data_IF_855232666780
#
_entry.id   IF_855232666780
#
_cell.length_a   1.000
_cell.length_b   1.000
_cell.length_c   1.000
_cell.angle_alpha   90.00
_cell.angle_beta   90.00
_cell.angle_gamma   90.00
#
_symmetry.space_group_name_H-M   'P 1'
#
loop_
_entity.id
_entity.type
_entity.pdbx_description
1 polymer ?
#
# COMPACT_ATOMS: atom_id res chain seq x y z
N UNK A 1 11.04 34.40 37.14
CA UNK A 1 11.39 34.05 35.73
C UNK A 1 10.72 33.69 34.73
N UNK A 2 10.76 33.71 33.23
CA UNK A 2 9.41 33.62 32.17
C UNK A 2 10.30 32.51 31.78
N UNK A 3 9.05 31.65 30.68
CA UNK A 3 9.07 30.73 29.94
C UNK A 3 10.36 31.02 28.46
N UNK A 4 11.90 31.11 28.56
CA UNK A 4 12.63 31.46 28.04
C UNK A 4 12.76 30.66 26.63
N UNK A 5 11.98 29.67 26.65
CA UNK A 5 12.15 28.48 25.10
C UNK A 5 10.72 28.17 24.45
N UNK A 6 11.11 27.92 23.52
CA UNK A 6 10.06 27.86 22.10
C UNK A 6 9.40 26.15 22.49
N UNK A 7 10.77 25.26 22.74
CA UNK A 7 10.59 24.04 23.53
C UNK A 7 9.21 23.54 24.15
N UNK A 8 8.28 22.75 23.29
CA UNK A 8 7.45 22.24 24.11
C UNK A 8 7.53 20.47 24.24
N UNK A 9 8.31 19.95 23.98
CA UNK A 9 8.56 18.68 23.90
C UNK A 9 9.81 18.49 23.75
N UNK A 10 10.38 16.85 24.05
CA UNK A 10 11.86 16.50 24.06
C UNK A 10 11.52 15.08 23.23
N UNK A 11 12.36 14.66 22.67
CA UNK A 11 12.41 13.39 21.71
C UNK A 11 13.44 12.54 22.33
N UNK A 12 13.09 11.38 22.52
CA UNK A 12 14.76 10.20 22.59
C UNK A 12 14.57 9.13 21.69
N UNK A 13 16.08 8.37 21.67
CA UNK A 13 15.68 6.91 21.28
C UNK A 13 16.28 6.18 22.09
N UNK A 14 15.37 4.94 22.26
CA UNK A 14 16.40 3.96 23.44
C UNK A 14 17.24 3.45 23.17
N UNK A 15 18.07 2.87 23.93
CA UNK A 15 19.53 2.65 23.52
C UNK A 15 19.28 0.93 24.75
N UNK A 16 18.39 0.61 25.01
CA UNK A 16 17.93 -0.64 25.88
C UNK A 16 18.28 -0.76 27.42
N UNK A 17 19.24 1.17 27.92
CA UNK A 17 19.87 0.86 29.41
C UNK A 17 19.65 1.89 30.28
N UNK A 18 18.91 2.73 29.36
CA UNK A 18 18.38 4.42 29.41
C UNK A 18 16.59 4.02 30.47
N UNK A 19 16.60 4.43 31.40
CA UNK A 19 15.40 4.82 32.22
C UNK A 19 14.90 6.15 32.68
N UNK A 20 15.82 7.50 32.68
CA UNK A 20 15.57 8.62 32.75
C UNK A 20 16.08 9.34 32.15
N UNK A 21 14.70 9.99 30.90
CA UNK A 21 14.84 11.08 30.17
C UNK A 21 14.62 12.34 30.34
N UNK A 22 15.54 13.47 30.25
CA UNK A 22 15.65 14.90 30.56
C UNK A 22 14.34 15.68 29.69
N UNK A 23 13.07 15.95 30.58
CA UNK A 23 12.72 16.96 29.82
C UNK A 23 13.31 18.91 30.03
N UNK A 24 13.40 20.01 28.79
CA UNK A 24 14.16 21.19 29.14
C UNK A 24 13.20 22.45 29.29
N UNK A 25 12.01 21.58 29.00
CA UNK A 25 10.77 22.87 29.53
C UNK A 25 10.12 22.78 30.66
N UNK A 26 9.22 24.34 31.01
CA UNK A 26 8.78 24.15 32.63
C UNK A 26 7.30 23.80 32.39
N UNK A 27 7.15 22.78 33.13
CA UNK A 27 5.78 22.50 33.56
C UNK A 27 5.37 22.91 35.27
N UNK A 28 4.07 23.19 35.23
CA UNK A 28 3.59 23.35 36.76
C UNK A 28 3.54 22.15 37.43
N UNK A 29 2.83 21.27 36.65
CA UNK A 29 2.19 20.21 37.80
C UNK A 29 2.60 18.92 36.39
N UNK A 30 3.05 17.55 37.32
CA UNK A 30 3.27 16.51 37.06
C UNK A 30 2.42 16.12 36.05
N UNK A 31 1.00 16.35 36.01
CA UNK A 31 0.16 15.98 35.29
C UNK A 31 -0.37 16.36 33.74
N UNK A 32 0.95 18.04 33.85
CA UNK A 32 1.38 18.59 32.09
C UNK A 32 2.10 18.09 31.23
N UNK A 33 2.56 16.84 32.04
CA UNK A 33 3.19 16.17 30.80
C UNK A 33 2.60 14.94 29.68
N UNK A 34 2.62 14.62 29.14
CA UNK A 34 1.57 13.55 28.16
C UNK A 34 3.63 12.85 27.77
N UNK A 35 3.53 11.32 28.19
CA UNK A 35 4.86 10.84 27.66
C UNK A 35 4.22 9.67 26.57
N UNK A 36 4.97 9.41 25.32
CA UNK A 36 4.30 8.53 24.62
C UNK A 36 5.54 7.95 23.88
N UNK A 37 5.66 6.54 23.73
CA UNK A 37 6.41 5.43 23.80
C UNK A 37 6.06 4.61 21.77
N UNK A 38 6.79 4.81 20.94
CA UNK A 38 6.50 4.08 20.07
C UNK A 38 7.70 2.62 19.34
N UNK A 39 7.21 1.83 19.43
CA UNK A 39 7.61 0.41 19.11
C UNK A 39 8.55 0.97 17.51
N UNK A 40 9.20 -0.43 17.00
CA UNK A 40 10.02 -0.36 15.71
C UNK A 40 8.87 -0.45 14.80
N UNK A 41 7.91 -0.69 14.77
CA UNK A 41 6.77 -1.03 14.12
C UNK A 41 5.91 0.67 13.52
N UNK A 42 6.41 1.10 14.70
CA UNK A 42 5.65 3.27 14.49
C UNK A 42 4.14 2.66 15.07
N UNK A 43 4.24 1.87 16.24
CA UNK A 43 2.76 1.65 16.82
C UNK A 43 3.37 2.47 18.50
N UNK A 44 2.38 3.62 18.65
CA UNK A 44 2.38 4.30 19.64
C UNK A 44 1.94 4.31 20.94
N UNK A 45 2.12 4.25 22.00
CA UNK A 45 1.71 4.12 23.23
C UNK A 45 1.19 4.84 23.86
N UNK A 46 0.44 5.74 24.62
CA UNK A 46 0.87 6.30 25.79
C UNK A 46 0.74 5.78 27.13
N UNK A 47 2.03 6.40 28.08
CA UNK A 47 2.11 5.64 29.22
C UNK A 47 1.30 6.36 30.55
N UNK A 48 0.69 5.51 31.41
CA UNK A 48 0.29 6.24 32.57
C UNK A 48 1.29 7.14 33.46
N UNK A 49 1.14 7.96 34.12
CA UNK A 49 1.84 8.46 35.08
C UNK A 49 1.61 7.86 36.19
N UNK A 50 2.33 7.80 37.13
CA UNK A 50 2.69 7.01 38.38
C UNK A 50 2.61 5.44 38.17
N UNK A 51 2.54 4.89 37.18
CA UNK A 51 2.48 3.37 36.55
C UNK A 51 3.19 3.00 35.56
N UNK A 52 3.49 3.70 34.39
CA UNK A 52 3.51 3.39 33.46
C UNK A 52 5.54 4.93 33.69
N UNK A 53 5.45 5.22 34.07
CA UNK A 53 6.56 6.59 34.19
C UNK A 53 6.25 7.47 35.78
N UNK A 54 7.60 7.85 36.16
CA UNK A 54 7.66 8.90 37.11
C UNK A 54 8.03 10.27 36.66
N UNK A 55 7.51 11.42 37.47
CA UNK A 55 7.90 12.82 37.01
C UNK A 55 9.06 13.64 38.33
N UNK A 56 10.42 14.41 38.01
CA UNK A 56 11.12 15.28 38.72
C UNK A 56 11.03 16.36 37.88
N UNK A 57 11.49 17.17 39.10
CA UNK A 57 11.45 18.46 38.27
C UNK A 57 10.10 19.54 37.94
N UNK A 58 8.97 18.92 38.54
CA UNK A 58 7.60 19.98 38.44
C UNK A 58 8.09 21.27 38.50
N UNK A 59 7.27 22.24 38.32
CA UNK A 59 7.43 23.49 39.19
C UNK A 59 9.15 24.54 38.80
N UNK A 60 9.74 24.00 38.24
CA UNK A 60 11.18 24.35 38.18
C UNK A 60 10.84 24.86 36.45
N UNK A 61 11.66 25.95 36.20
CA UNK A 61 12.20 26.63 35.18
C UNK A 61 13.08 25.74 33.86
N UNK A 62 13.48 25.01 34.49
CA UNK A 62 14.98 24.39 33.60
C UNK A 62 14.54 23.17 33.23
N UNK A 63 12.88 22.62 33.54
CA UNK A 63 12.61 21.28 33.27
C UNK A 63 12.84 20.27 34.36
N UNK A 64 13.11 19.10 33.94
CA UNK A 64 13.07 17.88 34.82
C UNK A 64 13.79 16.56 34.11
N UNK A 65 12.98 15.45 34.86
CA UNK A 65 12.90 14.27 33.86
C UNK A 65 12.17 13.40 33.94
N UNK A 66 11.36 12.46 32.90
CA UNK A 66 10.67 11.26 33.40
C UNK A 66 11.63 10.20 33.68
N UNK A 67 11.05 9.30 34.30
CA UNK A 67 11.53 8.26 34.77
C UNK A 67 10.54 6.27 34.41
N UNK A 68 11.19 6.22 33.61
CA UNK A 68 10.65 4.44 33.32
C UNK A 68 10.90 3.64 34.56
N UNK A 69 10.03 2.60 34.51
CA UNK A 69 10.36 1.37 35.15
C UNK A 69 11.44 0.19 34.82
N UNK A 70 11.43 0.49 33.80
CA UNK A 70 12.26 -0.43 32.86
C UNK A 70 12.86 0.59 31.84
N UNK A 71 14.17 -0.47 31.39
CA UNK A 71 14.79 0.92 30.15
C UNK A 71 14.01 0.12 29.28
N UNK A 72 13.81 1.85 28.31
CA UNK A 72 13.57 2.31 27.12
C UNK A 72 14.02 0.96 25.99
N UNK A 73 13.65 0.53 25.25
CA UNK A 73 13.98 -0.74 24.46
C UNK A 73 14.76 -0.36 23.23
N UNK A 74 15.87 -0.61 22.95
CA UNK A 74 16.76 -0.23 21.93
C UNK A 74 16.19 -0.30 21.00
N UNK A 75 15.86 1.26 19.57
CA UNK A 75 15.54 1.39 18.77
C UNK A 75 13.88 2.01 18.69
N UNK A 76 13.32 2.02 20.15
CA UNK A 76 12.57 2.66 20.29
C UNK A 76 12.38 4.05 20.21
N UNK A 77 11.51 4.87 20.57
CA UNK A 77 11.49 6.15 20.92
C UNK A 77 10.16 6.77 21.64
N UNK A 78 10.72 7.73 22.76
CA UNK A 78 9.55 8.18 23.68
C UNK A 78 10.00 9.89 23.31
N UNK A 79 8.66 10.03 23.35
CA UNK A 79 8.18 11.50 23.02
C UNK A 79 7.69 11.96 24.39
N UNK A 80 8.32 13.17 25.06
CA UNK A 80 7.72 13.74 26.42
C UNK A 80 7.05 15.02 25.76
N UNK A 81 5.51 15.65 26.02
CA UNK A 81 5.50 16.55 25.43
C UNK A 81 4.41 17.11 26.80
N UNK A 82 4.90 18.57 26.58
CA UNK A 82 3.22 19.73 28.03
C UNK A 82 2.29 20.23 26.91
N UNK A 83 1.54 19.40 28.02
CA UNK A 83 -0.12 18.88 27.94
C UNK A 83 -0.56 19.52 28.58
N UNK A 84 -0.75 21.42 28.27
CA UNK A 84 -1.45 22.33 29.89
C UNK A 84 -3.01 22.23 28.95
N UNK A 85 -4.02 21.97 30.58
CA UNK A 85 -5.39 22.40 30.48
C UNK A 85 -5.70 23.65 29.54
N UNK A 86 -6.81 23.86 28.89
CA UNK A 86 -7.09 24.99 28.38
C UNK A 86 -7.95 25.91 29.02
N UNK A 87 -7.68 26.24 30.73
CA UNK A 87 -8.59 26.95 31.98
C UNK A 87 -7.65 28.03 32.63
N UNK A 88 -8.31 28.88 32.92
CA UNK A 88 -7.64 29.55 33.67
C UNK A 88 -7.63 29.29 35.18
N UNK A 89 -6.99 28.84 36.46
CA UNK A 89 -7.21 28.94 36.83
C UNK A 89 -6.79 30.13 37.93
N UNK A 90 -6.20 31.18 37.79
CA UNK A 90 -5.59 32.30 38.54
C UNK A 90 -6.89 33.26 38.32
N UNK A 91 -7.13 33.75 39.63
CA UNK A 91 -8.21 34.55 40.01
C UNK A 91 -7.51 35.92 40.57
N UNK A 92 -7.65 37.13 39.55
CA UNK A 92 -6.85 38.40 39.93
C UNK A 92 -7.24 39.12 40.68
N UNK A 93 -8.76 39.10 41.37
CA UNK A 93 -9.57 39.57 42.03
C UNK A 93 -8.58 40.83 43.08
N UNK A 94 -8.40 42.58 42.99
CA UNK A 94 -7.62 43.02 43.28
C UNK A 94 -8.21 42.88 45.23
N UNK A 95 -7.60 41.87 45.62
CA UNK A 95 -7.45 42.09 47.30
C UNK A 95 -6.71 42.80 48.19
N UNK A 96 -5.92 43.71 47.85
CA UNK A 96 -5.03 44.51 48.55
C UNK A 96 -3.40 44.42 48.45
N UNK A 97 -2.29 43.52 48.11
CA UNK A 97 -1.49 43.56 47.73
C UNK A 97 -0.94 43.09 45.75
N UNK A 98 -0.30 43.60 44.98
CA UNK A 98 0.18 43.16 44.00
C UNK A 98 1.33 42.01 44.10
N UNK A 99 1.15 41.00 43.83
CA UNK A 99 1.77 39.98 43.42
C UNK A 99 2.58 39.71 42.27
N UNK A 100 3.71 39.97 41.88
CA UNK A 100 3.79 40.18 40.20
C UNK A 100 4.47 38.30 40.13
N UNK A 101 4.66 37.73 40.84
CA UNK A 101 4.45 36.09 40.61
C UNK A 101 3.13 35.68 40.09
N UNK A 102 2.20 36.15 40.83
CA UNK A 102 1.16 35.39 40.11
C UNK A 102 0.38 35.92 38.72
N UNK A 103 1.10 37.33 38.58
CA UNK A 103 1.38 37.67 36.56
C UNK A 103 2.01 36.87 36.18
N UNK A 104 2.71 36.76 36.96
CA UNK A 104 4.17 36.05 35.81
C UNK A 104 4.33 34.65 35.21
N UNK A 105 3.74 34.40 36.60
CA UNK A 105 3.06 32.58 36.13
C UNK A 105 1.67 32.65 35.10
N UNK A 106 0.99 33.81 35.50
CA UNK A 106 -0.61 33.53 34.64
C UNK A 106 0.06 33.60 32.82
N UNK A 107 1.10 34.86 32.97
CA UNK A 107 1.71 35.06 31.46
C UNK A 107 2.48 33.86 30.85
N UNK A 108 2.82 32.98 31.94
CA UNK A 108 3.47 32.39 31.21
C UNK A 108 2.90 31.20 31.02
N UNK A 109 1.89 30.93 31.70
CA UNK A 109 0.97 29.89 31.12
C UNK A 109 0.44 29.75 30.05
N UNK A 110 -0.35 31.16 29.59
CA UNK A 110 -0.97 31.57 28.03
C UNK A 110 0.30 31.43 27.20
N UNK A 111 1.68 31.85 27.60
CA UNK A 111 2.68 31.98 26.76
C UNK A 111 2.41 29.96 25.85
N UNK A 112 2.82 29.32 26.62
CA UNK A 112 3.05 27.90 26.93
C UNK A 112 1.67 27.26 26.65
N UNK A 113 0.14 27.99 26.35
CA UNK A 113 -0.84 27.22 25.85
C UNK A 113 -0.85 27.67 24.29
N UNK A 114 0.22 29.19 23.78
CA UNK A 114 0.25 29.38 22.54
C UNK A 114 1.34 28.35 21.93
N UNK A 115 2.55 28.21 22.42
CA UNK A 115 3.20 27.12 22.27
C UNK A 115 2.76 25.83 21.63
N UNK A 116 1.46 25.44 22.74
CA UNK A 116 0.83 24.20 22.53
C UNK A 116 0.12 24.42 21.01
N UNK A 117 -0.34 25.23 20.69
CA UNK A 117 -1.12 25.65 19.45
C UNK A 117 -0.26 25.27 17.90
N UNK A 118 0.93 26.04 18.68
CA UNK A 118 1.91 25.90 17.63
C UNK A 118 2.63 24.77 17.28
N UNK A 119 2.37 23.42 18.27
CA UNK A 119 2.98 22.14 18.05
C UNK A 119 1.87 21.45 18.02
N UNK A 120 0.42 21.64 17.57
CA UNK A 120 -0.46 21.22 16.51
C UNK A 120 -0.53 21.40 15.26
N UNK A 121 -0.51 23.07 15.09
CA UNK A 121 -0.02 22.98 13.53
C UNK A 121 0.93 22.42 12.73
N UNK A 122 2.04 22.22 13.52
CA UNK A 122 3.32 21.79 13.05
C UNK A 122 2.88 20.02 12.59
N UNK A 123 2.11 19.21 13.30
CA UNK A 123 1.68 18.11 12.71
C UNK A 123 0.73 17.69 11.96
N UNK A 124 -0.42 19.18 11.32
CA UNK A 124 -1.21 19.05 10.65
C UNK A 124 -0.45 19.16 9.31
N UNK A 125 -1.83 18.60 8.87
CA UNK A 125 -1.52 18.44 7.08
C UNK A 125 -1.71 20.22 6.54
N UNK A 126 -0.48 20.78 6.19
CA UNK A 126 -0.51 21.60 5.80
C UNK A 126 0.40 22.41 4.35
N UNK A 127 -0.09 23.31 3.91
CA UNK A 127 0.46 23.94 2.65
C UNK A 127 1.99 24.40 3.04
N UNK A 128 2.96 23.84 2.80
CA UNK A 128 4.51 24.22 2.36
C UNK A 128 4.83 25.83 2.36
N UNK A 129 3.90 26.45 1.98
CA UNK A 129 3.88 27.94 1.86
C UNK A 129 2.64 28.75 1.44
N UNK A 130 2.09 30.08 1.59
CA UNK A 130 0.98 30.42 0.75
C UNK A 130 0.99 30.16 -0.71
N UNK A 131 1.85 30.12 -1.39
CA UNK A 131 1.55 30.01 -3.15
C UNK A 131 1.12 28.74 -2.87
N UNK A 132 1.52 27.49 -2.17
CA UNK A 132 2.08 26.42 -2.34
C UNK A 132 0.21 25.54 -3.34
N UNK A 133 0.13 25.65 -3.78
CA UNK A 133 -1.21 24.64 -3.94
C UNK A 133 -1.78 23.49 -4.13
N UNK A 134 -0.70 22.53 -3.51
CA UNK A 134 -0.88 21.37 -2.69
C UNK A 134 -0.48 21.48 -1.08
N UNK A 135 -1.16 20.58 -0.25
CA UNK A 135 -0.54 20.57 0.75
C UNK A 135 0.68 19.12 0.79
N UNK A 136 1.48 19.54 1.92
CA UNK A 136 2.94 18.41 2.29
C UNK A 136 2.35 16.78 3.66
N UNK A 137 2.45 16.25 3.03
CA UNK A 137 2.16 14.95 4.31
C UNK A 137 3.56 14.61 5.00
N UNK A 138 4.44 15.62 4.08
CA UNK A 138 6.03 15.30 5.09
C UNK A 138 6.02 13.27 4.82
N UNK A 139 5.71 12.92 3.86
CA UNK A 139 6.19 11.62 3.44
C UNK A 139 5.42 10.83 5.02
N UNK A 140 4.48 11.05 5.72
CA UNK A 140 3.05 10.34 6.90
C UNK A 140 2.53 10.02 5.58
N UNK A 141 1.63 8.75 5.90
CA UNK A 141 0.66 8.25 5.31
C UNK A 141 -0.86 9.17 6.14
N UNK A 142 -2.00 9.06 4.94
CA UNK A 142 -3.27 9.47 5.38
C UNK A 142 -4.19 8.08 5.59
N UNK A 143 -4.64 8.76 6.51
CA UNK A 143 -5.28 7.08 7.12
C UNK A 143 -6.60 7.69 7.39
N UNK A 144 -7.15 6.37 7.33
CA UNK A 144 -9.35 6.59 7.35
C UNK A 144 -9.76 7.17 6.28
N UNK A 145 -9.38 7.55 5.46
CA UNK A 145 -9.56 8.35 4.08
C UNK A 145 -10.63 7.67 3.71
N UNK A 146 -12.09 8.21 3.85
CA UNK A 146 -13.52 7.74 2.78
C UNK A 146 -12.71 7.31 1.15
N UNK A 147 -13.84 6.46 1.06
CA UNK A 147 -14.25 6.02 -0.76
C UNK A 147 -14.54 7.32 -1.40
N UNK A 148 -13.84 7.20 -2.20
CA UNK A 148 -14.08 8.64 -3.67
C UNK A 148 -15.41 8.28 -3.78
N UNK A 149 -16.11 9.24 -3.38
CA UNK A 149 -17.79 9.64 -4.47
C UNK A 149 -18.07 10.75 -6.00
N UNK A 150 -16.54 12.11 -5.90
CA UNK A 150 -16.49 12.46 -6.69
C UNK A 150 -15.42 12.53 -7.24
N UNK A 151 -15.63 12.96 -9.04
CA UNK A 151 -14.21 12.53 -9.44
C UNK A 151 -13.06 13.65 -9.00
N UNK A 152 -12.72 14.55 -8.37
CA UNK A 152 -11.76 15.09 -7.66
C UNK A 152 -11.73 14.35 -6.12
N UNK A 153 -11.89 13.95 -5.94
CA UNK A 153 -12.09 12.58 -4.58
C UNK A 153 -10.99 11.97 -4.14
N UNK A 154 -10.03 11.95 -3.14
CA UNK A 154 -8.50 11.59 -3.03
C UNK A 154 -8.76 9.91 -2.99
N UNK A 155 -8.16 9.44 -4.03
CA UNK A 155 -8.72 7.88 -3.67
C UNK A 155 -7.45 7.35 -2.80
N UNK A 156 -8.58 6.37 -1.98
CA UNK A 156 -7.45 5.68 -1.01
C UNK A 156 -7.46 4.06 -1.50
N UNK A 157 -6.41 3.53 -0.92
CA UNK A 157 -5.70 2.26 -1.74
C UNK A 157 -7.08 1.67 -2.03
N UNK A 158 -7.86 0.87 -1.35
CA UNK A 158 -9.13 -0.14 -1.72
C UNK A 158 -9.67 0.26 -2.46
N UNK A 159 -10.29 1.79 -2.79
CA UNK A 159 -10.82 1.68 -4.22
C UNK A 159 -9.66 1.77 -5.16
N UNK A 160 -8.68 1.96 -5.58
CA UNK A 160 -8.00 1.79 -5.85
C UNK A 160 -7.57 0.41 -6.67
N UNK A 161 -7.56 -0.35 -5.68
CA UNK A 161 -7.27 -1.94 -6.37
C UNK A 161 -8.45 -2.67 -6.18
N UNK A 162 -9.81 -2.11 -6.20
CA UNK A 162 -11.09 -2.99 -6.81
C UNK A 162 -11.54 -2.09 -8.10
N UNK A 163 -11.05 -1.02 -8.46
CA UNK A 163 -10.59 -0.85 -9.67
C UNK A 163 -9.87 -1.31 -10.63
N UNK A 164 -8.97 -1.26 -10.09
CA UNK A 164 -7.65 -2.48 -11.04
C UNK A 164 -8.08 -4.17 -11.15
N UNK A 165 -8.78 -4.30 -10.20
CA UNK A 165 -9.07 -5.75 -10.20
C UNK A 165 -10.32 -6.22 -11.08
N UNK A 166 -11.21 -4.88 -11.31
CA UNK A 166 -12.12 -4.95 -12.42
C UNK A 166 -11.68 -4.76 -13.14
N UNK A 167 -10.87 -3.87 -13.48
CA UNK A 167 -10.33 -3.73 -15.04
C UNK A 167 -9.64 -5.07 -15.52
N UNK A 168 -8.65 -5.53 -14.68
CA UNK A 168 -7.99 -6.90 -15.26
C UNK A 168 -8.86 -8.10 -15.24
N UNK A 169 -10.14 -8.21 -14.30
CA UNK A 169 -11.37 -9.23 -14.56
C UNK A 169 -12.13 -9.01 -15.76
N UNK A 170 -12.37 -7.69 -16.29
CA UNK A 170 -12.88 -6.84 -17.39
C UNK A 170 -11.55 -7.99 -18.44
N UNK A 171 -10.79 -7.53 -18.24
CA UNK A 171 -9.43 -8.69 -19.61
C UNK A 171 -9.42 -9.91 -19.57
N UNK A 172 -8.96 -10.55 -18.43
CA UNK A 172 -8.77 -11.94 -18.01
C UNK A 172 -10.45 -12.75 -18.66
N UNK A 173 -11.89 -11.77 -18.62
CA UNK A 173 -13.26 -12.48 -18.98
C UNK A 173 -12.87 -12.75 -20.00
N UNK A 174 -12.28 -12.19 -21.61
CA UNK A 174 -12.29 -12.42 -22.82
C UNK A 174 -12.11 -11.20 -23.67
N UNK A 175 -10.63 -10.84 -23.71
CA UNK A 175 -10.47 -9.71 -24.39
C UNK A 175 -11.47 -8.64 -24.90
N UNK A 176 -12.42 -8.29 -24.55
CA UNK A 176 -13.68 -7.13 -25.11
C UNK A 176 -14.63 -8.02 -25.63
N UNK A 177 -15.19 -7.56 -26.35
CA UNK A 177 -16.48 -8.03 -27.05
C UNK A 177 -15.82 -7.93 -28.59
N UNK A 178 -16.35 -8.66 -29.39
CA UNK A 178 -16.66 -8.97 -31.22
C UNK A 178 -17.50 -8.86 -31.46
N UNK A 179 -17.56 -7.78 -32.35
CA UNK A 179 -18.99 -7.77 -33.07
C UNK A 179 -18.39 -8.30 -34.97
N UNK A 180 -19.05 -8.83 -36.05
CA UNK A 180 -18.75 -8.88 -36.85
C UNK A 180 -19.51 -7.68 -37.73
N UNK A 181 -18.74 -7.07 -38.62
CA UNK A 181 -19.48 -6.08 -39.33
C UNK A 181 -20.52 -7.24 -40.68
N UNK A 182 -21.93 -6.75 -40.50
CA UNK A 182 -22.85 -6.87 -41.23
C UNK A 182 -24.22 -7.17 -40.24
N UNK A 183 -25.10 -7.09 -41.23
CA UNK A 183 -26.67 -7.70 -40.44
C UNK A 183 -27.34 -8.38 -39.72
N UNK A 184 -27.34 -8.74 -38.39
CA UNK A 184 -27.75 -9.69 -38.29
C UNK A 184 -26.87 -10.57 -36.87
N UNK A 185 -25.63 -9.87 -37.02
CA UNK A 185 -24.28 -10.00 -36.54
C UNK A 185 -24.48 -9.93 -34.66
N UNK A 186 -24.24 -10.72 -34.14
CA UNK A 186 -24.09 -10.65 -32.49
C UNK A 186 -23.02 -10.61 -31.53
N UNK A 187 -22.90 -9.94 -30.97
CA UNK A 187 -21.70 -9.93 -29.96
C UNK A 187 -21.49 -11.22 -29.42
N UNK A 188 -19.62 -11.65 -29.59
CA UNK A 188 -18.81 -12.70 -29.12
C UNK A 188 -18.08 -12.24 -27.96
N UNK A 189 -17.67 -13.03 -27.10
CA UNK A 189 -16.25 -12.93 -26.80
C UNK A 189 -14.93 -13.04 -27.83
N UNK A 190 -13.98 -12.04 -27.10
CA UNK A 190 -12.61 -12.66 -28.50
C UNK A 190 -12.16 -13.53 -28.41
N UNK A 191 -12.31 -14.55 -26.97
CA UNK A 191 -11.73 -15.67 -27.02
C UNK A 191 -12.72 -16.61 -27.61
N UNK A 192 -14.24 -16.58 -27.39
CA UNK A 192 -14.73 -17.26 -28.44
C UNK A 192 -14.81 -16.95 -29.96
N UNK A 193 -14.33 -16.27 -30.42
CA UNK A 193 -13.95 -15.55 -31.59
C UNK A 193 -12.48 -16.02 -32.34
N UNK A 194 -11.62 -16.59 -31.59
CA UNK A 194 -10.40 -17.27 -31.23
C UNK A 194 -10.53 -18.43 -31.17
N UNK A 195 -11.50 -18.93 -30.79
CA UNK A 195 -11.44 -20.33 -30.74
C UNK A 195 -12.18 -21.23 -31.86
N UNK A 196 -12.77 -19.59 -32.70
CA UNK A 196 -13.05 -20.57 -34.17
C UNK A 196 -11.97 -21.72 -34.82
N UNK A 197 -10.75 -20.67 -34.81
CA UNK A 197 -9.85 -21.78 -35.72
C UNK A 197 -8.60 -22.20 -34.59
N UNK A 198 -8.42 -23.47 -34.62
CA UNK A 198 -7.47 -24.46 -33.80
C UNK A 198 -6.31 -24.85 -34.62
N UNK A 199 -4.94 -24.30 -34.21
CA UNK A 199 -3.93 -24.34 -34.58
C UNK A 199 -3.33 -25.33 -34.17
N UNK A 200 -2.24 -26.50 -34.58
CA UNK A 200 -1.54 -27.44 -33.87
C UNK A 200 -0.21 -26.89 -32.81
N UNK A 201 -0.29 -25.69 -32.90
CA UNK A 201 0.50 -24.85 -32.06
C UNK A 201 0.24 -24.39 -30.52
N UNK A 202 -1.56 -24.77 -30.81
CA UNK A 202 -1.99 -24.63 -29.52
C UNK A 202 -2.01 -25.69 -28.64
N UNK A 203 -1.76 -27.15 -29.52
CA UNK A 203 -1.36 -27.84 -28.16
C UNK A 203 0.25 -27.98 -28.65
N UNK A 204 1.00 -27.50 -28.60
CA UNK A 204 2.40 -27.41 -28.32
C UNK A 204 3.32 -27.92 -29.58
N UNK A 205 3.02 -27.59 -30.79
CA UNK A 205 3.43 -28.49 -32.07
C UNK A 205 4.54 -26.93 -32.25
N UNK A 206 6.01 -27.42 -32.53
CA UNK A 206 6.63 -26.37 -32.51
C UNK A 206 6.81 -26.43 -34.13
N UNK A 207 6.85 -27.44 -35.02
CA UNK A 207 6.98 -27.03 -36.32
C UNK A 207 9.07 -26.64 -36.73
N UNK A 208 9.81 -27.02 -35.91
CA UNK A 208 11.21 -26.53 -35.83
C UNK A 208 12.05 -27.68 -36.67
N UNK A 209 11.59 -28.77 -37.23
CA UNK A 209 12.01 -29.97 -37.75
C UNK A 209 12.56 -30.63 -36.63
N UNK A 210 13.23 -30.31 -35.73
CA UNK A 210 13.87 -31.24 -34.41
C UNK A 210 12.80 -31.47 -33.29
N UNK A 211 11.86 -31.38 -32.92
CA UNK A 211 11.50 -31.83 -32.06
C UNK A 211 10.56 -33.00 -32.48
N UNK A 212 10.08 -34.03 -31.56
CA UNK A 212 9.26 -34.66 -32.10
C UNK A 212 7.27 -33.88 -31.85
N UNK A 213 7.03 -33.54 -32.82
CA UNK A 213 5.22 -33.39 -32.68
C UNK A 213 4.40 -34.07 -32.81
N UNK A 214 4.92 -35.48 -32.69
CA UNK A 214 3.41 -36.90 -32.83
C UNK A 214 2.38 -36.31 -32.04
N UNK A 215 2.60 -36.08 -30.55
CA UNK A 215 1.51 -35.96 -29.25
C UNK A 215 0.40 -34.79 -29.66
N UNK A 216 1.32 -33.93 -30.21
CA UNK A 216 0.85 -32.33 -30.19
C UNK A 216 0.09 -32.35 -30.89
N UNK A 217 0.13 -32.64 -32.04
CA UNK A 217 -0.19 -32.93 -33.65
C UNK A 217 -1.46 -33.98 -33.57
N UNK A 218 -1.36 -35.10 -32.65
CA UNK A 218 -2.59 -36.15 -32.28
C UNK A 218 -3.31 -35.02 -31.48
N UNK A 219 -3.36 -34.49 -30.56
CA UNK A 219 -4.27 -34.08 -29.77
C UNK A 219 -4.77 -33.14 -30.26
N UNK A 220 -4.21 -32.27 -31.22
CA UNK A 220 -4.85 -31.04 -31.87
C UNK A 220 -5.74 -31.73 -33.39
N UNK A 221 -5.43 -33.13 -33.90
CA UNK A 221 -6.26 -33.60 -34.91
C UNK A 221 -7.35 -34.07 -34.00
N UNK A 222 -7.62 -35.17 -32.86
CA UNK A 222 -8.63 -36.03 -32.14
C UNK A 222 -9.53 -34.28 -32.23
N UNK A 223 -9.16 -33.61 -30.96
CA UNK A 223 -9.98 -32.03 -30.67
C UNK A 223 -10.31 -31.53 -31.72
N UNK A 224 -10.13 -31.15 -32.85
CA UNK A 224 -10.89 -30.66 -34.40
C UNK A 224 -11.20 -31.22 -34.80
N UNK A 225 -11.44 -33.21 -34.61
CA UNK A 225 -12.66 -34.02 -35.12
C UNK A 225 -13.71 -33.80 -34.54
N UNK A 226 -13.20 -34.16 -33.09
CA UNK A 226 -14.59 -34.49 -32.32
C UNK A 226 -15.31 -33.07 -31.78
N UNK A 227 -14.72 -31.85 -32.24
CA UNK A 227 -16.01 -30.33 -32.62
C UNK A 227 -15.79 -29.87 -33.17
N UNK A 228 -16.32 -30.53 -34.54
CA UNK A 228 -16.15 -29.90 -35.95
C UNK A 228 -15.38 -29.05 -36.26
N UNK A 229 -13.94 -28.85 -36.19
CA UNK A 229 -13.28 -27.28 -35.78
C UNK A 229 -12.19 -27.66 -36.94
N UNK A 230 -12.28 -26.46 -37.87
CA UNK A 230 -10.97 -26.40 -38.67
C UNK A 230 -9.01 -26.58 -37.94
N UNK A 231 -8.74 -27.76 -38.47
CA UNK A 231 -7.50 -27.27 -37.68
C UNK A 231 -6.24 -26.44 -39.15
N UNK A 232 -5.75 -25.48 -38.71
CA UNK A 232 -4.75 -25.02 -39.30
C UNK A 232 -3.14 -24.87 -38.76
N UNK A 233 -2.71 -25.17 -39.95
CA UNK A 233 -1.01 -25.27 -39.76
C UNK A 233 -0.67 -24.32 -39.94
N UNK A 234 0.56 -23.73 -39.53
CA UNK A 234 1.72 -22.27 -40.14
C UNK A 234 2.52 -23.30 -40.54
N UNK A 235 3.50 -22.53 -41.37
CA UNK A 235 4.32 -22.90 -42.04
C UNK A 235 5.69 -23.79 -41.13
N UNK A 236 5.77 -24.53 -41.28
CA UNK A 236 6.79 -25.46 -40.61
C UNK A 236 7.73 -26.83 -40.79
N UNK A 237 8.82 -27.23 -40.43
CA UNK A 237 8.59 -28.78 -40.33
C UNK A 237 8.53 -29.60 -39.23
N UNK A 238 7.47 -30.44 -39.47
CA UNK A 238 6.81 -31.27 -38.29
C UNK A 238 7.74 -32.81 -38.26
N UNK A 239 8.29 -32.61 -37.36
CA UNK A 239 8.63 -34.24 -37.19
C UNK A 239 7.04 -35.32 -36.31
N UNK A 240 6.92 -36.15 -37.07
CA UNK A 240 6.07 -37.25 -36.57
C UNK A 240 6.31 -38.43 -36.79
N UNK A 241 5.85 -39.33 -35.87
CA UNK A 241 6.50 -40.81 -36.24
C UNK A 241 4.96 -41.34 -36.52
N UNK A 242 3.95 -41.16 -35.55
CA UNK A 242 2.48 -42.11 -36.29
C UNK A 242 1.35 -41.32 -35.56
N UNK A 243 1.17 -40.77 -36.40
CA UNK A 243 -0.33 -40.20 -35.97
C UNK A 243 -1.81 -40.87 -35.81
N UNK A 244 -2.51 -40.96 -34.56
CA UNK A 244 -3.94 -41.51 -34.27
C UNK A 244 -4.56 -40.21 -34.93
N UNK A 245 -5.27 -40.90 -35.84
CA UNK A 245 -6.60 -40.08 -36.49
C UNK A 245 -7.58 -41.32 -35.36
N UNK A 246 -8.29 -40.43 -35.25
CA UNK A 246 -10.22 -41.10 -34.45
C UNK A 246 -10.50 -41.66 -35.41
N UNK A 247 -11.67 -42.60 -34.83
CA UNK A 247 -12.30 -43.67 -35.44
C UNK A 247 -13.15 -43.15 -37.50
N UNK A 248 -13.80 -44.28 -37.85
CA UNK A 248 -13.95 -43.98 -39.12
C UNK A 248 -15.61 -42.67 -39.66
N UNK A 249 -15.49 -41.97 -38.41
CA UNK A 249 -16.71 -40.81 -38.57
C UNK A 249 -16.15 -39.54 -38.97
N UNK A 250 -15.23 -39.24 -38.27
CA UNK A 250 -14.06 -37.83 -38.13
C UNK A 250 -14.19 -37.04 -39.77
N UNK A 251 -14.95 -36.17 -39.67
CA UNK A 251 -14.25 -35.30 -40.70
C UNK A 251 -13.38 -34.25 -40.65
N UNK A 252 -12.43 -34.53 -41.36
CA UNK A 252 -10.75 -33.39 -41.25
C UNK A 252 -10.81 -32.59 -41.88
N UNK A 253 -11.20 -31.56 -41.39
CA UNK A 253 -10.65 -30.11 -42.41
C UNK A 253 -9.75 -29.30 -41.70
N UNK A 254 -8.36 -29.47 -42.60
CA UNK A 254 -7.27 -28.94 -42.68
C UNK A 254 -6.63 -27.43 -43.69
N UNK A 255 -6.40 -26.87 -43.06
CA UNK A 255 -5.64 -25.49 -43.65
C UNK A 255 -4.17 -25.29 -43.45
N UNK A 256 -3.42 -25.06 -44.61
CA UNK A 256 -1.95 -24.65 -44.07
C UNK A 256 -1.51 -23.33 -44.83
N UNK A 257 -1.24 -22.88 -43.95
CA UNK A 257 -0.99 -21.29 -44.22
C UNK A 257 0.60 -21.13 -44.72
N UNK A 258 0.99 -21.32 -45.61
CA UNK A 258 2.02 -21.27 -46.33
C UNK A 258 3.13 -22.50 -46.65
N UNK A 259 4.69 -22.73 -46.43
CA UNK A 259 4.80 -24.27 -46.48
C UNK A 259 4.92 -25.45 -45.50
N UNK A 260 4.18 -26.06 -45.41
CA UNK A 260 4.18 -27.03 -44.17
C UNK A 260 5.01 -28.29 -45.01
N UNK A 261 5.62 -28.76 -44.23
CA UNK A 261 6.51 -30.46 -43.95
C UNK A 261 6.13 -31.22 -43.12
N UNK A 262 5.62 -32.40 -43.34
CA UNK A 262 5.93 -33.27 -42.43
C UNK A 262 7.16 -34.30 -43.01
N UNK A 263 7.81 -34.75 -41.34
CA UNK A 263 8.57 -35.52 -41.70
C UNK A 263 8.89 -36.45 -40.83
N UNK A 264 8.90 -38.15 -41.36
CA UNK A 264 9.08 -38.82 -40.49
C UNK A 264 9.77 -39.29 -39.79
N UNK A 265 9.92 -39.52 -38.45
CA UNK A 265 10.78 -39.80 -37.22
C UNK A 265 11.22 -41.73 -37.58
N UNK A 266 10.27 -42.66 -37.99
CA UNK A 266 10.63 -43.63 -38.26
C UNK A 266 11.57 -43.26 -38.99
N UNK A 267 12.78 -44.71 -38.43
CA UNK A 267 13.43 -44.86 -39.57
C UNK A 267 13.57 -45.87 -40.35
N UNK A 268 13.74 -45.60 -41.89
CA UNK A 268 12.90 -47.02 -42.75
C UNK A 268 13.71 -47.85 -42.24
N UNK A 269 13.36 -49.16 -42.30
CA UNK A 269 13.93 -50.66 -42.17
C UNK A 269 14.95 -50.32 -43.62
N UNK A 270 16.40 -50.78 -43.55
CA UNK A 270 17.21 -50.81 -44.16
C UNK A 270 17.42 -52.40 -44.62
N UNK A 271 16.81 -52.42 -45.95
CA UNK A 271 16.02 -53.72 -46.53
C UNK A 271 17.75 -54.35 -47.28
#
# INVERSE_FOLDING_TARGET
MTVSTEVDHNEYTGNGVTTSFPYTFRIFKKTDLVVQVSDLNGNVTELVLDTGYTVTGAGTYSGGSVVLPSPLAAGWKITIERVLDVVQETDLRNQGKFFPEVHEDAFDYLTMLIQRCFGWFRRALMKPSLLAKYYDAKQNRISNLADPSLEQDAVNNRSMRNYVDAAIAGVVGGFGWFIQYGFGAVYRTFQDKMRDIVNVRDFGAKGDGITDDTDAITNAIIYCASNGKRLKWDSGVYLISRIKCGGDNYNYDWVADGKVVLKSTAKEPLG
#
